data_IF_998732424952
#
_entry.id   IF_998732424952
#
_cell.length_a   1.000
_cell.length_b   1.000
_cell.length_c   1.000
_cell.angle_alpha   90.00
_cell.angle_beta   90.00
_cell.angle_gamma   90.00
#
_symmetry.space_group_name_H-M   'P 1'
#
loop_
_entity.id
_entity.type
_entity.pdbx_description
1 polymer ?
#
# COMPACT_ATOMS: atom_id res chain seq x y z
N UNK A 1 16.88 -21.29 29.64
CA UNK A 1 15.46 -21.07 28.84
C UNK A 1 15.80 -21.23 27.52
N UNK A 2 14.95 -21.64 26.61
CA UNK A 2 14.79 -21.29 24.97
C UNK A 2 14.55 -19.84 24.88
N UNK A 3 15.22 -19.65 23.77
CA UNK A 3 15.57 -17.88 23.51
C UNK A 3 14.50 -18.19 22.60
N UNK A 4 13.18 -16.76 22.78
CA UNK A 4 12.22 -16.67 21.60
C UNK A 4 11.82 -15.49 22.20
N UNK A 5 11.73 -14.12 21.17
CA UNK A 5 11.35 -12.66 21.13
C UNK A 5 11.20 -12.93 19.82
N UNK A 6 10.04 -12.88 18.96
CA UNK A 6 9.36 -12.54 17.89
C UNK A 6 9.26 -11.58 17.67
N UNK A 7 9.05 -10.46 19.19
CA UNK A 7 8.66 -9.16 18.72
C UNK A 7 9.95 -8.44 18.31
N UNK A 8 11.23 -8.81 19.32
CA UNK A 8 12.81 -8.04 18.34
C UNK A 8 12.83 -8.31 17.14
N UNK A 9 12.95 -9.86 17.29
CA UNK A 9 12.41 -10.55 15.55
C UNK A 9 12.16 -9.66 14.37
N UNK A 10 10.72 -9.20 14.90
CA UNK A 10 9.94 -8.29 13.71
C UNK A 10 10.67 -6.96 13.59
N UNK A 11 10.99 -6.37 15.10
CA UNK A 11 11.56 -4.81 15.31
C UNK A 11 13.15 -5.08 14.23
N UNK A 12 14.14 -6.19 14.07
CA UNK A 12 14.93 -5.94 13.56
C UNK A 12 15.04 -6.71 11.87
N UNK A 13 13.90 -7.00 11.58
CA UNK A 13 13.18 -7.77 10.35
C UNK A 13 13.00 -5.97 10.07
N UNK A 14 12.28 -5.15 10.04
CA UNK A 14 11.54 -4.10 9.19
C UNK A 14 12.61 -3.34 9.73
N UNK A 15 13.49 -3.07 10.64
CA UNK A 15 14.86 -1.85 10.32
C UNK A 15 15.56 -2.40 8.96
N UNK A 16 15.75 -3.94 8.75
CA UNK A 16 16.84 -4.41 7.72
C UNK A 16 16.01 -3.86 6.17
N UNK A 17 14.58 -4.07 6.55
CA UNK A 17 13.86 -3.63 5.11
C UNK A 17 13.94 -2.22 4.69
N UNK A 18 13.69 -1.31 5.79
CA UNK A 18 13.54 0.22 5.92
C UNK A 18 14.73 0.32 5.63
N UNK A 19 16.47 -0.14 5.93
CA UNK A 19 17.75 0.17 5.35
C UNK A 19 18.28 0.11 4.12
N UNK A 20 17.32 -1.69 3.62
CA UNK A 20 17.69 -2.05 2.22
C UNK A 20 16.95 -0.98 1.44
N UNK A 21 16.14 -0.14 1.34
CA UNK A 21 15.25 0.52 0.71
C UNK A 21 15.66 1.83 1.36
N UNK A 22 16.68 1.74 1.91
CA UNK A 22 17.47 3.76 1.58
C UNK A 22 17.20 4.42 2.62
N UNK A 23 16.09 3.97 3.98
CA UNK A 23 15.84 4.28 4.49
C UNK A 23 15.95 3.94 6.30
N UNK A 24 17.80 4.46 6.88
CA UNK A 24 17.63 3.72 7.99
C UNK A 24 16.83 4.52 8.67
N UNK A 25 16.18 3.58 9.36
CA UNK A 25 15.77 3.78 11.28
C UNK A 25 16.81 4.47 12.08
N UNK A 26 15.86 5.69 12.58
CA UNK A 26 16.70 5.68 14.17
C UNK A 26 16.54 4.97 15.02
N UNK A 27 17.77 4.81 15.86
CA UNK A 27 17.83 4.58 17.23
C UNK A 27 16.42 4.15 18.09
N UNK A 28 16.20 5.62 18.32
CA UNK A 28 14.65 5.94 19.46
C UNK A 28 13.12 5.52 18.33
N UNK A 29 13.16 5.33 16.98
CA UNK A 29 12.13 4.75 16.68
C UNK A 29 11.08 3.11 17.28
N UNK A 30 10.45 3.45 17.43
CA UNK A 30 9.18 2.32 18.32
C UNK A 30 9.04 1.56 16.77
N UNK A 31 8.72 0.28 17.31
CA UNK A 31 8.31 -0.76 16.20
C UNK A 31 7.03 -0.42 15.43
N UNK A 32 5.91 0.33 16.40
CA UNK A 32 5.16 1.08 15.11
C UNK A 32 5.27 1.87 14.32
N UNK A 33 5.78 2.71 14.54
CA UNK A 33 6.49 3.87 13.54
C UNK A 33 7.57 3.30 12.75
N UNK A 34 8.18 2.49 12.96
CA UNK A 34 8.86 1.45 11.76
C UNK A 34 8.35 0.71 10.98
N UNK A 35 6.73 -0.10 11.26
CA UNK A 35 5.81 -0.44 10.26
C UNK A 35 4.88 0.22 9.83
N UNK A 36 4.38 1.36 10.30
CA UNK A 36 3.63 2.51 9.73
C UNK A 36 4.39 3.12 8.43
N UNK A 37 6.42 3.48 8.56
CA UNK A 37 6.86 3.97 7.50
C UNK A 37 7.19 2.69 6.19
N UNK A 38 7.45 1.70 6.80
CA UNK A 38 7.91 0.24 6.10
C UNK A 38 6.90 0.43 5.40
N UNK A 39 5.12 0.34 5.99
CA UNK A 39 3.36 -0.13 4.90
C UNK A 39 3.34 1.47 4.23
N UNK A 40 3.90 2.39 4.48
CA UNK A 40 3.82 3.64 3.58
C UNK A 40 4.65 3.67 2.62
N UNK A 41 5.80 2.99 2.35
CA UNK A 41 6.61 2.65 1.08
C UNK A 41 5.99 2.10 0.32
N UNK A 42 5.77 0.66 0.87
CA UNK A 42 5.32 -0.48 -0.13
C UNK A 42 3.96 -0.43 -0.66
N UNK A 43 3.08 -0.07 0.02
CA UNK A 43 1.78 0.25 -0.42
C UNK A 43 1.33 1.06 -1.28
N UNK A 44 2.42 2.30 -1.68
CA UNK A 44 1.84 3.06 -2.58
C UNK A 44 3.06 2.76 -4.14
N UNK A 45 3.75 1.88 -3.71
CA UNK A 45 4.27 1.14 -4.85
C UNK A 45 3.45 0.39 -5.98
N UNK A 46 3.05 0.28 -7.07
CA UNK A 46 2.70 -0.11 -8.08
C UNK A 46 3.37 -1.83 -7.80
N UNK A 47 2.65 -3.06 -7.45
CA UNK A 47 3.96 -4.55 -7.41
C UNK A 47 4.19 -4.16 -9.43
N UNK A 48 5.31 -5.41 -9.56
CA UNK A 48 5.79 -5.59 -10.36
C UNK A 48 5.20 -6.82 -11.49
N UNK A 49 4.19 -6.73 -11.68
CA UNK A 49 3.08 -7.93 -12.20
C UNK A 49 2.87 -7.19 -13.69
N UNK A 50 2.35 -8.29 -14.68
CA UNK A 50 1.78 -8.15 -15.57
C UNK A 50 0.45 -7.46 -15.53
N UNK A 51 0.10 -6.28 -15.88
CA UNK A 51 -1.54 -5.78 -15.89
C UNK A 51 -2.66 -6.37 -16.96
N UNK A 52 -3.91 -6.70 -16.49
CA UNK A 52 -5.08 -6.74 -17.50
C UNK A 52 -5.57 -5.12 -17.50
N UNK A 53 -5.54 -4.42 -18.84
CA UNK A 53 -5.87 -3.16 -18.67
C UNK A 53 -7.32 -2.69 -18.77
N UNK A 54 -7.86 -1.73 -18.20
CA UNK A 54 -9.28 -1.75 -18.20
C UNK A 54 -9.41 -0.01 -18.06
N UNK A 55 -10.18 0.49 -19.22
CA UNK A 55 -10.09 1.83 -19.83
C UNK A 55 -11.76 2.42 -19.66
N UNK A 56 -11.75 3.50 -19.07
CA UNK A 56 -12.77 4.16 -19.40
C UNK A 56 -13.43 4.82 -20.48
N UNK A 57 -15.02 4.81 -20.06
CA UNK A 57 -15.24 5.28 -21.67
C UNK A 57 -15.39 6.70 -22.13
N UNK A 58 -14.69 7.38 -20.70
CA UNK A 58 -14.09 8.96 -20.97
C UNK A 58 -12.68 9.30 -20.73
N UNK A 59 -11.71 8.30 -20.80
CA UNK A 59 -10.50 8.15 -21.41
C UNK A 59 -10.61 7.50 -22.78
N UNK A 60 -11.60 7.16 -23.41
CA UNK A 60 -11.01 5.84 -24.92
C UNK A 60 -11.73 7.24 -25.61
N UNK A 61 -12.48 7.87 -24.64
CA UNK A 61 -13.03 9.18 -25.99
C UNK A 61 -12.65 10.50 -25.35
N UNK A 62 -11.50 10.77 -25.04
CA UNK A 62 -11.00 11.85 -24.57
C UNK A 62 -9.75 12.38 -25.66
N UNK A 63 -9.81 13.64 -26.35
CA UNK A 63 -8.90 13.98 -27.03
C UNK A 63 -7.59 14.43 -26.87
N UNK A 64 -6.39 13.62 -26.62
CA UNK A 64 -5.46 14.10 -25.98
C UNK A 64 -4.35 14.55 -26.84
N UNK A 65 -3.15 15.17 -26.60
CA UNK A 65 -1.36 16.31 -27.31
C UNK A 65 -1.68 15.13 -27.74
N UNK A 66 -0.43 14.71 -28.87
CA UNK A 66 0.52 13.64 -29.32
C UNK A 66 1.23 13.45 -28.35
N UNK A 67 1.94 14.08 -27.73
CA UNK A 67 2.93 13.58 -26.31
C UNK A 67 2.03 12.79 -25.23
N UNK A 68 0.97 13.03 -24.64
CA UNK A 68 0.59 12.62 -23.96
C UNK A 68 -0.48 11.06 -24.22
N UNK A 69 -0.69 11.02 -25.61
CA UNK A 69 -0.95 9.80 -26.65
C UNK A 69 0.21 8.87 -25.89
N UNK A 70 1.61 9.04 -26.58
CA UNK A 70 2.42 8.35 -26.78
C UNK A 70 3.07 8.11 -25.75
N UNK A 71 3.18 8.62 -24.57
CA UNK A 71 3.01 8.58 -22.92
C UNK A 71 1.90 7.60 -22.70
N UNK A 72 1.09 7.71 -22.62
CA UNK A 72 -0.22 6.71 -22.01
C UNK A 72 0.21 5.47 -22.89
N UNK A 73 0.62 5.13 -24.26
CA UNK A 73 0.52 3.98 -25.18
C UNK A 73 1.84 3.28 -24.39
N UNK A 74 3.10 3.88 -23.90
CA UNK A 74 4.18 3.40 -23.43
C UNK A 74 4.33 2.87 -22.28
N UNK A 75 3.32 3.72 -21.34
CA UNK A 75 2.94 3.27 -19.56
C UNK A 75 2.04 1.91 -19.65
N UNK A 76 1.17 2.00 -20.84
CA UNK A 76 0.19 0.51 -20.99
C UNK A 76 1.05 -0.32 -21.28
N UNK A 77 2.04 -0.52 -22.18
CA UNK A 77 2.65 -1.31 -22.77
C UNK A 77 3.67 -1.91 -21.53
N UNK A 78 4.20 -1.30 -21.09
CA UNK A 78 4.81 -1.17 -19.48
C UNK A 78 4.45 -2.26 -18.42
N UNK A 79 2.98 -1.50 -18.29
CA UNK A 79 1.94 -2.40 -17.52
C UNK A 79 1.51 -3.67 -17.87
N UNK A 80 1.14 -3.70 -19.26
CA UNK A 80 0.86 -5.30 -19.73
C UNK A 80 2.16 -6.68 -19.39
N UNK A 81 3.57 -5.65 -20.15
CA UNK A 81 4.72 -6.30 -19.88
C UNK A 81 4.89 -6.72 -18.35
N UNK A 82 4.55 -5.97 -17.42
CA UNK A 82 4.96 -6.33 -15.97
C UNK A 82 6.29 -5.98 -15.65
N UNK A 83 6.48 -4.87 -16.43
CA UNK A 83 7.84 -4.22 -16.12
C UNK A 83 7.33 -3.04 -14.95
N UNK A 84 8.25 -2.48 -14.23
CA UNK A 84 8.30 -1.33 -12.84
C UNK A 84 7.71 -0.33 -13.10
N UNK A 85 6.30 -0.07 -12.68
CA UNK A 85 5.93 1.46 -13.26
C UNK A 85 5.96 2.31 -12.29
N UNK A 86 7.14 2.08 -11.25
CA UNK A 86 7.92 3.22 -10.20
C UNK A 86 8.06 4.60 -10.75
N UNK A 87 8.74 4.72 -11.64
CA UNK A 87 9.61 5.54 -12.69
C UNK A 87 8.26 6.58 -12.69
N UNK A 88 7.06 5.47 -13.57
CA UNK A 88 5.92 7.00 -13.57
C UNK A 88 4.89 7.38 -12.29
N UNK A 89 5.50 7.30 -10.78
CA UNK A 89 4.89 8.19 -10.01
C UNK A 89 5.22 9.09 -9.56
N UNK A 90 5.11 10.09 -8.76
CA UNK A 90 6.21 10.96 -7.95
C UNK A 90 7.50 10.39 -7.44
N UNK A 91 8.86 11.33 -7.38
CA UNK A 91 9.81 10.63 -6.86
C UNK A 91 9.55 10.95 -5.16
N UNK A 92 8.76 11.36 -5.02
CA UNK A 92 8.46 11.91 -2.92
C UNK A 92 7.89 10.38 -2.98
N UNK A 93 7.87 9.45 -3.71
CA UNK A 93 7.13 8.20 -3.14
C UNK A 93 8.77 7.23 -2.45
N UNK A 94 9.99 7.80 -2.50
CA UNK A 94 10.56 7.54 -1.77
C UNK A 94 11.05 8.26 -0.73
N UNK A 95 10.72 8.71 -0.02
CA UNK A 95 10.03 9.15 1.61
C UNK A 95 9.01 8.65 1.95
N UNK A 96 9.37 7.85 3.37
CA UNK A 96 8.60 6.95 3.98
C UNK A 96 7.65 8.06 4.50
N UNK A 97 7.87 9.62 4.90
CA UNK A 97 7.00 9.96 5.67
C UNK A 97 6.24 10.84 4.76
N UNK A 98 6.08 11.03 3.24
CA UNK A 98 5.60 11.61 2.34
C UNK A 98 3.89 11.35 2.76
N UNK A 99 2.50 12.25 2.50
CA UNK A 99 1.78 11.63 2.97
C UNK A 99 0.95 12.15 1.76
N UNK A 100 0.69 11.10 1.17
CA UNK A 100 -0.31 10.90 -0.38
C UNK A 100 -1.91 10.91 0.39
N UNK A 101 -2.22 12.30 0.52
CA UNK A 101 -3.63 11.94 0.81
C UNK A 101 -4.65 12.21 -0.03
N UNK A 102 -4.56 11.68 -1.84
CA UNK A 102 -5.47 11.21 -2.32
C UNK A 102 -5.76 9.91 -2.40
N UNK A 103 -4.42 9.27 -2.06
CA UNK A 103 -4.24 7.68 -2.07
C UNK A 103 -4.97 7.38 -0.55
N UNK A 104 -4.60 7.96 0.58
CA UNK A 104 -4.86 7.23 2.03
C UNK A 104 -6.98 7.71 1.61
N UNK A 105 -7.31 8.20 1.17
CA UNK A 105 -8.45 8.73 0.73
C UNK A 105 -9.61 7.90 -0.18
N UNK A 106 -8.89 7.98 -1.30
CA UNK A 106 -9.52 6.85 -2.73
C UNK A 106 -8.56 6.47 -3.34
N UNK A 107 -7.46 5.89 -2.54
CA UNK A 107 -6.73 4.97 -3.71
C UNK A 107 -6.02 4.92 -4.99
N UNK A 108 -6.46 6.11 -5.22
CA UNK A 108 -6.06 6.31 -6.34
C UNK A 108 -4.53 7.01 -6.67
N UNK A 109 -3.93 6.43 -7.65
CA UNK A 109 -2.44 5.87 -8.09
C UNK A 109 -2.71 7.65 -9.06
N UNK A 110 -1.46 8.00 -9.68
CA UNK A 110 -1.43 9.07 -10.02
C UNK A 110 0.01 8.99 -10.88
N UNK A 111 -0.10 8.36 -12.68
CA UNK A 111 0.79 9.00 -13.48
C UNK A 111 1.40 9.86 -14.39
N UNK A 112 2.72 10.12 -14.15
CA UNK A 112 2.99 10.92 -15.35
C UNK A 112 3.33 9.95 -16.39
N UNK A 113 3.25 10.93 -17.84
CA UNK A 113 3.05 10.19 -18.73
C UNK A 113 4.19 11.04 -19.69
N UNK A 114 5.31 11.15 -19.16
CA UNK A 114 6.31 11.67 -20.12
C UNK A 114 6.96 10.23 -20.71
N UNK A 115 7.57 11.03 -21.46
CA UNK A 115 8.24 9.29 -22.92
C UNK A 115 9.85 9.34 -22.73
N UNK A 116 10.12 10.16 -21.35
CA UNK A 116 11.98 10.32 -21.13
C UNK A 116 11.79 10.25 -19.61
N UNK A 117 13.25 9.82 -19.64
CA UNK A 117 13.33 10.43 -17.64
C UNK A 117 13.62 11.73 -17.68
N UNK A 118 13.31 12.35 -16.44
CA UNK A 118 13.48 13.27 -16.14
C UNK A 118 14.84 13.51 -15.67
N UNK A 119 15.53 14.44 -16.22
CA UNK A 119 17.11 14.98 -16.90
C UNK A 119 17.72 15.48 -15.22
N UNK A 120 16.67 16.06 -14.13
CA UNK A 120 17.43 16.08 -13.15
C UNK A 120 18.10 15.16 -12.32
N UNK A 121 19.50 15.11 -12.04
CA UNK A 121 19.84 14.49 -10.63
C UNK A 121 19.26 13.51 -9.71
N UNK A 122 18.25 14.63 -9.08
CA UNK A 122 17.73 14.43 -8.21
C UNK A 122 16.01 13.66 -8.33
N UNK A 123 15.86 13.17 -9.14
CA UNK A 123 14.88 12.72 -9.90
C UNK A 123 15.28 11.46 -10.91
N UNK A 124 16.50 11.02 -10.79
CA UNK A 124 17.14 10.18 -11.51
C UNK A 124 16.18 8.71 -11.26
N UNK A 125 15.95 8.38 -12.68
CA UNK A 125 14.95 7.00 -12.71
C UNK A 125 13.69 6.76 -12.67
N UNK A 126 12.86 8.23 -12.35
CA UNK A 126 11.88 8.49 -12.45
C UNK A 126 11.75 9.46 -14.43
N UNK A 127 10.31 9.11 -14.44
CA UNK A 127 9.80 9.93 -15.82
C UNK A 127 9.70 11.07 -15.50
N UNK A 128 10.26 12.03 -16.88
CA UNK A 128 9.74 13.56 -16.91
C UNK A 128 8.33 13.71 -16.51
N UNK A 129 8.00 14.93 -16.08
CA UNK A 129 6.49 15.19 -15.31
C UNK A 129 5.96 15.56 -16.92
N UNK A 130 4.96 15.24 -16.94
CA UNK A 130 3.89 16.18 -17.78
C UNK A 130 3.05 17.02 -16.93
N UNK A 131 2.22 17.95 -17.87
CA UNK A 131 1.24 18.84 -17.28
C UNK A 131 -0.01 17.88 -16.69
N UNK A 132 -0.24 17.05 -17.29
CA UNK A 132 -1.22 16.28 -17.01
C UNK A 132 -0.88 15.05 -16.40
N UNK A 133 -1.98 13.98 -15.68
CA UNK A 133 -1.68 12.97 -14.65
C UNK A 133 -2.85 12.19 -15.33
N UNK A 134 -2.35 10.50 -15.37
CA UNK A 134 -3.27 9.21 -15.67
C UNK A 134 -3.45 9.20 -13.98
N UNK A 135 -4.67 9.07 -13.66
CA UNK A 135 -5.21 8.44 -12.39
C UNK A 135 -6.02 6.65 -12.54
N UNK A 136 -5.75 6.13 -11.80
CA UNK A 136 -6.01 4.87 -11.57
C UNK A 136 -6.43 4.21 -10.21
N UNK A 137 -6.97 2.99 -10.62
CA UNK A 137 -6.95 2.09 -9.57
C UNK A 137 -6.38 0.86 -10.32
N UNK A 138 -5.47 0.27 -8.62
CA UNK A 138 -4.50 -1.07 -8.58
C UNK A 138 -5.29 -2.48 -7.98
N UNK A 139 -6.00 -3.02 -8.64
CA UNK A 139 -6.65 -4.26 -7.86
C UNK A 139 -5.74 -5.91 -7.99
N UNK A 140 -4.96 -5.50 -7.29
CA UNK A 140 -3.30 -6.51 -7.54
C UNK A 140 -4.27 -7.91 -7.76
N UNK A 141 -4.84 -8.22 -6.25
CA UNK A 141 -5.07 -9.22 -6.45
C UNK A 141 -5.76 -9.91 -7.38
N UNK A 142 -6.35 -9.15 -8.40
CA UNK A 142 -7.11 -9.98 -9.64
C UNK A 142 -6.32 -9.62 -11.17
N UNK A 143 -4.79 -8.82 -10.80
CA UNK A 143 -4.19 -8.64 -11.59
C UNK A 143 -4.60 -7.40 -12.84
N UNK A 144 -5.44 -6.60 -11.87
CA UNK A 144 -6.44 -5.97 -12.77
C UNK A 144 -6.18 -4.29 -12.86
N UNK A 145 -6.08 -3.26 -13.29
CA UNK A 145 -5.46 -1.89 -13.32
C UNK A 145 -6.78 -1.08 -14.33
N UNK A 146 -7.68 0.15 -13.41
CA UNK A 146 -8.73 0.82 -13.78
C UNK A 146 -7.73 1.92 -14.15
N UNK A 147 -7.27 2.47 -15.59
CA UNK A 147 -6.90 3.78 -16.07
C UNK A 147 -8.40 4.55 -16.21
N UNK A 148 -8.29 5.06 -15.35
CA UNK A 148 -10.17 6.22 -14.89
C UNK A 148 -10.01 7.23 -16.21
N UNK A 149 -9.12 8.59 -15.41
CA UNK A 149 -8.84 9.49 -16.86
C UNK A 149 -7.75 10.19 -16.59
N UNK A 150 -7.23 11.14 -17.61
CA UNK A 150 -5.97 12.02 -17.78
C UNK A 150 -6.86 13.76 -17.22
N UNK A 151 -6.26 13.77 -16.09
CA UNK A 151 -6.25 15.75 -16.23
C UNK A 151 -5.57 16.48 -15.67
N UNK A 152 -5.30 17.87 -15.72
CA UNK A 152 -4.25 18.38 -15.55
C UNK A 152 -3.29 18.16 -13.90
N UNK A 153 -2.28 18.32 -13.45
CA UNK A 153 -1.39 18.22 -12.32
C UNK A 153 -2.02 19.15 -11.37
N UNK A 154 -2.86 18.59 -10.19
CA UNK A 154 -3.61 19.54 -9.34
C UNK A 154 -5.10 18.88 -9.27
N UNK A 155 -5.53 17.94 -10.04
CA UNK A 155 -7.18 17.47 -9.93
C UNK A 155 -7.17 16.42 -9.17
N UNK A 156 -5.78 16.48 -7.51
CA UNK A 156 -6.21 15.72 -6.61
C UNK A 156 -7.31 15.38 -5.91
N UNK A 157 -8.47 16.07 -5.75
CA UNK A 157 -9.80 16.70 -5.30
C UNK A 157 -10.54 16.08 -6.15
N UNK A 158 -10.64 15.95 -7.78
CA UNK A 158 -11.40 16.03 -8.56
C UNK A 158 -12.66 14.90 -8.38
N UNK A 159 -14.05 15.12 -7.55
CA UNK A 159 -14.83 14.24 -7.65
C UNK A 159 -15.53 13.36 -8.54
N UNK A 160 -15.18 14.19 -10.32
CA UNK A 160 -16.02 13.54 -11.27
C UNK A 160 -15.40 11.89 -11.57
N UNK A 161 -13.89 11.82 -10.91
CA UNK A 161 -12.85 10.64 -11.46
C UNK A 161 -14.15 9.50 -10.24
N UNK A 162 -14.30 9.88 -9.45
CA UNK A 162 -15.51 9.04 -8.69
C UNK A 162 -16.96 8.31 -9.51
N UNK A 163 -17.33 9.08 -9.66
CA UNK A 163 -18.24 9.44 -11.23
C UNK A 163 -17.96 8.44 -12.27
N UNK A 164 -16.89 8.66 -12.88
CA UNK A 164 -16.15 7.48 -13.70
C UNK A 164 -16.31 6.01 -13.25
N UNK A 165 -15.60 6.15 -12.27
CA UNK A 165 -15.32 4.48 -11.79
C UNK A 165 -17.00 3.94 -11.51
N UNK A 166 -17.91 5.16 -10.68
CA UNK A 166 -19.61 4.41 -10.66
C UNK A 166 -20.23 4.01 -11.80
N UNK A 167 -20.24 4.83 -13.19
CA UNK A 167 -20.54 4.79 -14.57
C UNK A 167 -19.97 3.34 -15.36
N UNK A 168 -18.60 3.14 -14.88
CA UNK A 168 -17.91 2.03 -15.36
C UNK A 168 -17.67 0.99 -14.89
N UNK A 169 -17.05 0.79 -13.62
CA UNK A 169 -17.15 0.01 -12.69
C UNK A 169 -17.31 0.08 -11.65
N UNK A 170 -19.04 0.64 -11.17
CA UNK A 170 -19.52 0.53 -9.72
C UNK A 170 -19.45 -0.51 -9.14
N UNK A 171 -18.79 -1.51 -9.49
CA UNK A 171 -18.52 -3.10 -7.95
C UNK A 171 -17.52 -2.65 -7.70
N UNK A 172 -16.79 -1.64 -8.15
CA UNK A 172 -15.15 -1.15 -7.33
C UNK A 172 -15.44 -0.37 -6.11
N UNK A 173 -16.77 0.31 -6.03
CA UNK A 173 -17.13 1.11 -4.96
C UNK A 173 -18.61 0.57 -4.24
N UNK A 174 -18.62 -0.70 -4.39
CA UNK A 174 -19.76 -1.98 -3.72
C UNK A 174 -19.30 -1.89 -2.15
N UNK A 175 -18.01 -2.17 -1.35
CA UNK A 175 -17.50 -2.56 -0.69
C UNK A 175 -17.41 -0.96 0.29
N UNK A 176 -17.56 -0.08 -0.17
CA UNK A 176 -17.21 1.63 -0.01
C UNK A 176 -18.55 2.22 0.39
N UNK A 177 -19.65 1.28 -0.44
CA UNK A 177 -20.80 2.07 -0.58
C UNK A 177 -21.72 2.14 0.99
N UNK A 178 -21.91 3.58 1.76
CA UNK A 178 -22.89 3.05 3.22
C UNK A 178 -24.01 2.95 2.79
N UNK A 179 -24.22 1.13 3.46
CA UNK A 179 -25.67 0.58 3.42
C UNK A 179 -26.87 2.08 4.05
N UNK A 180 -27.69 1.83 3.61
CA UNK A 180 -29.04 2.48 3.96
C UNK A 180 -29.67 3.79 4.43
N UNK A 181 -28.31 4.59 3.56
CA UNK A 181 -27.79 5.93 3.58
C UNK A 181 -28.12 6.10 2.02
N UNK A 182 -29.19 7.50 1.58
CA UNK A 182 -29.10 7.62 0.16
C UNK A 182 -29.40 8.88 -0.09
N UNK A 183 -28.90 10.13 0.87
CA UNK A 183 -28.11 11.22 0.72
C UNK A 183 -27.68 11.77 1.85
N UNK A 184 -26.85 12.91 1.99
CA UNK A 184 -26.29 13.60 2.77
C UNK A 184 -26.65 14.92 2.68
N UNK A 185 -27.02 15.98 3.66
CA UNK A 185 -27.75 17.07 3.94
C UNK A 185 -26.66 17.97 3.75
N UNK A 186 -25.00 18.08 3.81
CA UNK A 186 -24.24 18.93 2.84
C UNK A 186 -23.32 17.75 2.18
N UNK A 187 -22.77 17.84 0.99
CA UNK A 187 -21.92 17.20 0.32
C UNK A 187 -20.90 18.22 0.08
N UNK A 188 -19.86 17.51 0.26
CA UNK A 188 -18.33 18.27 -0.09
C UNK A 188 -18.16 19.02 -1.16
N UNK A 189 -17.69 20.01 -1.42
CA UNK A 189 -17.44 20.81 -2.78
C UNK A 189 -15.74 19.90 -3.04
N UNK A 190 -15.40 20.27 -4.14
CA UNK A 190 -13.65 19.46 -4.22
C UNK A 190 -12.99 20.33 -3.30
N UNK A 191 -13.34 21.94 -2.98
CA UNK A 191 -12.39 22.70 -2.22
C UNK A 191 -12.28 22.32 -0.83
N UNK A 192 -13.94 21.77 -0.04
CA UNK A 192 -14.14 21.32 1.01
C UNK A 192 -13.20 20.41 1.48
N UNK A 193 -13.03 18.63 0.34
CA UNK A 193 -12.02 17.86 0.35
C UNK A 193 -10.96 18.52 0.58
N UNK A 194 -9.76 19.29 -0.44
CA UNK A 194 -9.20 19.95 -0.14
C UNK A 194 -8.76 20.45 1.08
N UNK A 195 -9.75 21.09 1.25
CA UNK A 195 -9.13 21.58 3.17
C UNK A 195 -9.17 20.54 4.18
N UNK A 196 -10.75 19.73 3.87
CA UNK A 196 -10.62 18.55 4.79
C UNK A 196 -9.44 17.44 5.00
N UNK A 197 -8.35 17.38 3.93
CA UNK A 197 -7.47 16.19 3.82
C UNK A 197 -6.26 17.17 4.68
N UNK A 198 -5.94 18.59 4.07
CA UNK A 198 -5.26 18.86 4.89
C UNK A 198 -5.58 19.21 6.51
N UNK A 199 -6.42 19.09 6.58
CA UNK A 199 -6.87 18.96 7.93
C UNK A 199 -6.96 17.96 8.72
N UNK A 200 -6.55 16.82 7.91
CA UNK A 200 -6.41 15.29 8.46
C UNK A 200 -7.93 15.19 9.24
N UNK A 201 -8.89 15.30 8.04
CA UNK A 201 -10.62 14.84 8.59
C UNK A 201 -10.56 13.74 7.72
N UNK A 202 -11.55 12.45 8.31
CA UNK A 202 -11.68 11.83 7.41
C UNK A 202 -13.14 11.72 6.60
N UNK A 203 -13.61 11.73 5.41
CA UNK A 203 -14.82 12.65 4.92
C UNK A 203 -15.58 11.77 4.12
N UNK A 204 -16.80 11.55 4.57
CA UNK A 204 -17.94 10.63 3.84
C UNK A 204 -18.28 11.67 2.71
N UNK A 205 -18.50 11.23 1.30
CA UNK A 205 -18.78 11.93 0.35
C UNK A 205 -20.37 11.64 -0.61
N UNK A 206 -20.82 12.30 -1.59
CA UNK A 206 -22.14 11.66 -2.01
C UNK A 206 -21.83 11.64 -3.56
N UNK A 207 -21.26 10.88 -4.03
CA UNK A 207 -20.69 10.63 -5.69
C UNK A 207 -21.58 11.23 -6.50
N UNK A 208 -21.33 12.08 -7.45
CA UNK A 208 -21.91 12.27 -8.70
C UNK A 208 -23.32 11.56 -9.16
N UNK A 209 -22.97 10.03 -8.73
CA UNK A 209 -23.95 9.26 -9.47
C UNK A 209 -25.17 8.48 -7.94
N UNK A 210 -24.98 9.28 -6.88
CA UNK A 210 -25.83 9.12 -5.94
C UNK A 210 -24.99 8.20 -4.74
N UNK A 211 -24.33 7.54 -4.71
CA UNK A 211 -23.61 7.03 -3.78
C UNK A 211 -22.97 7.52 -2.50
N UNK A 212 -23.83 7.22 -1.35
CA UNK A 212 -22.61 7.84 0.27
C UNK A 212 -21.20 6.67 0.12
N UNK A 213 -20.09 7.33 -0.32
CA UNK A 213 -18.59 6.70 -0.08
C UNK A 213 -18.01 6.78 1.42
N UNK A 214 -18.05 5.86 1.98
CA UNK A 214 -16.25 6.09 2.71
C UNK A 214 -15.33 6.14 1.66
N UNK A 215 -14.09 6.62 2.82
CA UNK A 215 -13.24 6.85 2.01
C UNK A 215 -12.44 4.85 1.29
N UNK A 216 -12.03 4.96 0.58
CA UNK A 216 -11.66 3.93 -0.08
C UNK A 216 -10.22 3.19 0.36
N UNK A 217 -9.52 4.53 0.44
CA UNK A 217 -7.90 4.05 1.09
C UNK A 217 -7.81 3.88 2.66
N UNK A 218 -9.43 4.17 3.26
CA UNK A 218 -9.64 4.16 4.46
C UNK A 218 -9.57 5.22 5.26
N UNK A 219 -8.43 6.59 4.88
CA UNK A 219 -8.67 7.81 5.16
C UNK A 219 -7.55 8.17 6.06
N UNK A 220 -7.26 9.25 6.73
CA UNK A 220 -6.30 9.38 7.58
C UNK A 220 -6.17 9.77 9.07
N UNK A 221 -5.38 8.97 9.86
CA UNK A 221 -5.47 9.54 11.20
C UNK A 221 -5.36 10.73 11.67
N UNK A 222 -5.57 11.35 13.03
CA UNK A 222 -4.99 12.70 13.20
C UNK A 222 -3.59 13.23 13.10
N UNK A 223 -2.98 12.72 13.37
CA UNK A 223 -1.64 12.41 13.14
C UNK A 223 -1.22 12.92 11.50
N UNK A 224 -2.01 12.77 10.50
CA UNK A 224 -1.51 12.57 9.51
C UNK A 224 -0.76 10.77 8.87
N UNK A 225 -1.20 10.04 9.29
CA UNK A 225 -0.10 8.46 9.24
C UNK A 225 -2.25 8.19 8.61
N UNK A 226 -1.64 7.02 7.62
CA UNK A 226 -2.51 6.27 6.82
C UNK A 226 -3.24 5.50 8.06
N UNK A 227 -4.72 5.04 7.97
CA UNK A 227 -5.55 4.74 8.73
C UNK A 227 -5.81 3.15 8.31
N UNK A 228 -5.32 2.87 7.22
CA UNK A 228 -4.87 1.13 6.63
C UNK A 228 -3.88 0.60 7.08
N UNK A 229 -2.54 1.97 7.06
CA UNK A 229 -0.78 1.41 7.49
C UNK A 229 -1.09 1.37 8.59
N UNK A 230 -1.89 1.60 10.02
CA UNK A 230 -2.05 1.46 11.14
C UNK A 230 -2.79 0.44 11.42
N UNK A 231 -3.49 0.21 10.91
CA UNK A 231 -4.51 -1.04 11.29
C UNK A 231 -3.26 -2.55 10.39
N UNK A 232 -2.79 -2.24 9.94
CA UNK A 232 -1.93 -3.40 9.27
C UNK A 232 -0.85 -3.55 10.00
N UNK A 233 -0.24 -2.47 10.46
CA UNK A 233 0.86 -2.38 11.68
C UNK A 233 0.19 -3.23 13.25
N UNK A 234 -0.67 -2.76 13.34
CA UNK A 234 -1.57 -3.25 14.52
C UNK A 234 -1.53 -5.03 14.47
N UNK A 235 -2.14 -5.28 13.25
CA UNK A 235 -2.90 -6.45 12.71
C UNK A 235 -1.09 -7.54 12.88
N UNK A 236 -0.57 -7.26 11.94
CA UNK A 236 1.52 -7.55 12.18
C UNK A 236 1.75 -8.06 13.28
N UNK A 237 1.60 -6.18 14.93
CA UNK A 237 2.27 -7.14 16.26
C UNK A 237 1.17 -7.92 16.50
N UNK A 238 0.02 -7.79 16.52
CA UNK A 238 -1.03 -8.80 17.14
C UNK A 238 -0.86 -10.17 16.82
N UNK A 239 -0.54 -10.51 15.54
CA UNK A 239 -0.39 -12.13 14.49
C UNK A 239 1.26 -12.23 15.10
N UNK A 240 2.20 -11.39 14.88
CA UNK A 240 3.40 -12.55 15.79
C UNK A 240 3.47 -12.43 17.41
N UNK A 241 2.47 -11.68 18.47
CA UNK A 241 2.74 -11.53 19.56
C UNK A 241 2.00 -13.11 19.90
N UNK A 242 0.86 -13.33 19.00
CA UNK A 242 -0.31 -14.75 18.99
C UNK A 242 0.71 -15.76 19.24
N UNK A 243 1.36 -15.70 17.72
CA UNK A 243 2.42 -16.70 17.20
C UNK A 243 3.63 -17.02 18.50
N UNK A 244 3.80 -16.00 18.96
CA UNK A 244 5.30 -16.06 20.06
C UNK A 244 4.64 -17.22 20.84
N UNK A 245 3.03 -16.63 21.62
CA UNK A 245 2.52 -17.38 22.80
C UNK A 245 2.70 -18.54 22.61
N UNK A 246 1.51 -18.92 21.36
CA UNK A 246 1.66 -20.21 20.72
C UNK A 246 2.82 -21.57 20.73
N UNK A 247 3.69 -20.47 20.58
CA UNK A 247 4.80 -21.35 20.78
C UNK A 247 5.49 -21.94 22.48
N UNK A 248 5.24 -20.50 23.27
CA UNK A 248 5.63 -20.50 24.53
C UNK A 248 4.31 -21.97 25.20
N UNK A 249 3.27 -21.97 25.08
CA UNK A 249 2.54 -22.60 25.27
C UNK A 249 2.38 -24.35 24.67
N UNK A 250 2.84 -24.69 23.67
CA UNK A 250 3.14 -25.29 23.09
C UNK A 250 5.24 -26.17 23.53
N UNK A 251 5.46 -26.01 24.47
CA UNK A 251 6.73 -25.91 24.99
C UNK A 251 6.96 -27.24 25.21
N UNK A 252 5.66 -27.85 25.89
CA UNK A 252 6.59 -29.76 26.15
C UNK A 252 6.25 -30.31 24.66
N UNK A 253 5.13 -30.16 23.73
CA UNK A 253 4.95 -30.53 22.38
C UNK A 253 6.32 -30.53 22.03
N UNK A 254 6.96 -29.45 21.54
CA UNK A 254 8.18 -28.74 20.84
C UNK A 254 9.21 -29.39 21.73
N UNK A 255 9.24 -29.91 22.96
CA UNK A 255 10.44 -30.48 23.44
C UNK A 255 10.66 -31.74 23.33
N UNK A 256 9.02 -32.50 23.30
CA UNK A 256 9.73 -33.38 22.61
C UNK A 256 9.71 -33.89 21.33
N UNK A 257 9.38 -33.21 20.67
CA UNK A 257 9.47 -33.01 19.13
C UNK A 257 11.11 -33.18 18.88
N UNK A 258 11.94 -32.22 19.31
CA UNK A 258 13.42 -31.39 19.29
C UNK A 258 14.50 -32.82 19.94
N UNK A 259 13.87 -33.45 21.52
CA UNK A 259 14.48 -34.10 21.98
C UNK A 259 14.60 -35.12 21.12
N UNK A 260 13.46 -36.10 20.12
CA UNK A 260 13.29 -37.66 19.45
C UNK A 260 13.80 -36.88 18.41
N UNK A 261 14.03 -36.12 17.34
CA UNK A 261 14.48 -35.55 16.60
C UNK A 261 15.80 -35.27 16.43
N UNK A 262 16.15 -34.66 17.37
CA UNK A 262 17.39 -33.85 17.35
C UNK A 262 18.09 -34.12 18.43
N UNK A 263 17.74 -34.93 19.41
CA UNK A 263 18.50 -34.91 20.91
C UNK A 263 19.15 -33.69 21.27
N UNK A 264 17.89 -32.84 21.09
CA UNK A 264 18.08 -31.21 21.90
C UNK A 264 17.03 -31.43 22.80
N UNK A 265 17.55 -30.65 24.31
CA UNK A 265 16.08 -29.93 25.24
C UNK A 265 16.10 -28.81 25.36
N UNK A 266 14.94 -27.98 25.56
CA UNK A 266 14.50 -27.38 25.21
C UNK A 266 15.24 -25.80 25.53
N UNK A 267 16.10 -26.24 26.63
CA UNK A 267 17.08 -24.67 26.79
C UNK A 267 18.38 -24.37 25.97
N UNK A 268 18.37 -25.57 24.72
CA UNK A 268 18.94 -25.82 23.91
C UNK A 268 18.91 -24.49 22.10
N UNK A 269 17.65 -24.75 22.16
CA UNK A 269 16.37 -24.24 21.41
C UNK A 269 16.27 -22.41 21.21
N UNK A 270 16.77 -22.37 19.91
CA UNK A 270 16.54 -20.66 19.69
C UNK A 270 15.64 -20.40 18.51
N UNK A 271 14.56 -20.12 18.80
CA UNK A 271 13.25 -19.97 17.90
C UNK A 271 13.87 -18.62 17.29
N UNK A 272 13.93 -17.91 16.04
CA UNK A 272 13.86 -16.76 15.48
C UNK A 272 12.70 -16.51 14.08
N UNK A 273 11.74 -15.63 14.59
CA UNK A 273 11.10 -15.25 13.48
C UNK A 273 12.08 -14.69 12.07
N UNK A 274 11.83 -15.13 10.66
CA UNK A 274 12.67 -14.80 9.85
C UNK A 274 11.65 -14.32 8.90
N UNK A 275 10.44 -14.55 8.51
CA UNK A 275 9.17 -14.07 7.88
C UNK A 275 7.85 -13.96 8.55
N UNK A 276 7.52 -12.28 8.26
CA UNK A 276 6.15 -11.82 8.58
C UNK A 276 5.25 -11.64 7.71
N UNK A 277 5.95 -11.36 6.81
CA UNK A 277 5.02 -11.73 5.39
C UNK A 277 4.00 -13.15 5.29
N UNK A 278 3.28 -13.50 4.84
CA UNK A 278 2.60 -14.75 4.65
C UNK A 278 2.91 -15.89 3.59
N UNK A 279 3.24 -16.92 4.43
CA UNK A 279 3.35 -17.46 5.40
C UNK A 279 4.45 -17.23 5.94
N UNK A 280 3.88 -16.26 7.28
CA UNK A 280 4.82 -16.10 8.27
C UNK A 280 6.32 -17.28 8.61
N UNK A 281 7.21 -17.19 8.78
CA UNK A 281 8.18 -18.26 8.97
C UNK A 281 9.15 -18.12 9.88
N UNK A 282 9.34 -19.30 10.92
CA UNK A 282 10.19 -18.95 11.78
C UNK A 282 11.02 -19.83 12.03
N UNK A 283 12.35 -20.01 11.98
CA UNK A 283 13.27 -20.95 12.18
C UNK A 283 13.92 -21.23 13.75
N UNK A 284 14.26 -22.18 13.98
CA UNK A 284 14.86 -22.82 15.16
C UNK A 284 16.68 -23.04 14.66
N UNK A 285 17.29 -21.96 15.36
CA UNK A 285 18.75 -22.23 14.27
C UNK A 285 19.61 -22.88 15.00
N UNK A 286 19.87 -24.01 16.20
CA UNK A 286 20.50 -24.77 16.49
C UNK A 286 20.28 -26.33 15.48
N UNK A 287 19.16 -26.20 15.00
CA UNK A 287 19.10 -27.34 14.40
C UNK A 287 18.38 -26.98 12.72
N UNK A 288 18.55 -25.39 12.22
CA UNK A 288 17.71 -25.21 10.85
C UNK A 288 16.82 -25.12 10.31
N UNK A 289 16.08 -26.35 11.70
CA UNK A 289 14.21 -26.24 10.99
C UNK A 289 13.35 -25.06 11.18
N UNK A 290 12.39 -25.10 9.56
CA UNK A 290 11.52 -23.81 9.70
C UNK A 290 10.76 -24.98 9.35
N UNK A 291 9.72 -23.64 10.30
CA UNK A 291 8.17 -23.20 10.02
C UNK A 291 7.66 -22.31 9.19
N UNK A 292 6.66 -22.52 8.29
CA UNK A 292 5.34 -21.89 7.71
C UNK A 292 4.21 -21.94 8.78
N UNK A 293 3.75 -20.99 9.03
CA UNK A 293 2.31 -20.81 9.60
C UNK A 293 1.36 -20.15 8.86
N UNK A 294 0.39 -20.74 9.07
CA UNK A 294 -0.78 -20.37 7.94
C UNK A 294 -2.00 -20.08 8.57
#
# INVERSE_FOLDING_TARGET
>A
MASIDFMADLQEIIRRELSNLGHPPKPEEDLETLLIRHLNLVRRIPPVISWNIKKSKELISKSLSEEIRNGLQQFIEKAESGQDLKPHISHRINNPDYKDLMFYDWEFFHFHLGTTLDPNPRRSGFIQGTNELLFAILASDSEMMYLIDIHPHGSFTNQDLLRIIEENWGELLDPYTVPGIYEIDHNPSDNDIGSFRKARLVTMLQTPGGRILSPMGGGMMTDGSSVKNVIEADEIRANVREIQEIFIQQRETLTTLFKSKYNKDWDDLNFKLISFEQPEKIKELTTGTVWKIS
#
